data_IF_435753052548
#
_entry.id   IF_435753052548
#
_cell.length_a   1.000
_cell.length_b   1.000
_cell.length_c   1.000
_cell.angle_alpha   90.00
_cell.angle_beta   90.00
_cell.angle_gamma   90.00
#
_symmetry.space_group_name_H-M   'P 1'
#
loop_
_entity.id
_entity.type
_entity.pdbx_description
1 polymer ?
#
# COMPACT_ATOMS: atom_id res chain seq x y z
N UNK A 1 -8.15 9.94 10.98
CA UNK A 1 -8.05 11.09 9.70
C UNK A 1 -8.27 10.64 8.60
N UNK A 2 -8.11 11.38 7.77
CA UNK A 2 -9.00 11.32 5.91
C UNK A 2 -8.28 10.16 5.34
N UNK A 3 -7.36 9.80 5.25
CA UNK A 3 -6.88 8.53 4.85
C UNK A 3 -6.89 7.53 5.31
N UNK A 4 -7.30 7.06 6.93
CA UNK A 4 -7.69 6.43 7.75
C UNK A 4 -9.46 6.02 7.30
N UNK A 5 -10.06 7.04 7.80
CA UNK A 5 -11.80 7.51 7.42
C UNK A 5 -11.79 6.66 5.65
N UNK A 6 -11.84 6.60 4.88
CA UNK A 6 -11.50 6.84 3.46
C UNK A 6 -11.59 4.95 3.21
N UNK A 7 -10.05 4.72 3.83
CA UNK A 7 -9.49 3.21 3.65
C UNK A 7 -10.85 2.60 4.66
N UNK A 8 -10.86 2.37 5.80
CA UNK A 8 -12.21 1.59 6.81
C UNK A 8 -13.61 1.84 5.52
N UNK A 9 -13.76 2.94 4.87
CA UNK A 9 -15.37 3.29 4.68
C UNK A 9 -15.61 1.91 3.08
N UNK A 10 -14.04 2.33 2.47
CA UNK A 10 -13.60 1.71 0.86
C UNK A 10 -13.70 -0.13 1.47
N UNK A 11 -13.04 -0.76 2.80
CA UNK A 11 -13.39 -2.05 3.06
C UNK A 11 -14.87 -2.45 3.39
N UNK A 12 -15.26 -1.52 4.21
CA UNK A 12 -16.97 -1.77 4.69
C UNK A 12 -18.00 -1.74 3.40
N UNK A 13 -17.73 -0.98 2.06
CA UNK A 13 -18.88 -1.07 1.48
C UNK A 13 -18.35 -1.87 -0.12
N UNK A 14 -16.75 -2.54 -0.35
CA UNK A 14 -16.26 -2.86 -1.38
C UNK A 14 -15.71 -4.42 -0.99
N UNK A 15 -14.94 -4.27 0.09
CA UNK A 15 -13.66 -5.33 0.25
C UNK A 15 -14.34 -6.13 1.04
N UNK A 16 -15.27 -6.06 2.17
CA UNK A 16 -15.81 -7.01 3.26
C UNK A 16 -16.56 -8.39 2.85
N UNK A 17 -17.63 -7.72 1.33
CA UNK A 17 -17.70 -8.81 0.64
C UNK A 17 -16.74 -10.32 0.30
N UNK A 18 -15.94 -9.54 -1.09
CA UNK A 18 -14.96 -10.08 -1.65
C UNK A 18 -14.02 -10.99 -0.86
N UNK A 19 -13.83 -10.20 1.08
CA UNK A 19 -13.14 -11.03 1.74
C UNK A 19 -14.15 -12.28 2.28
N UNK A 20 -15.56 -12.20 2.36
CA UNK A 20 -16.12 -13.43 3.01
C UNK A 20 -16.09 -14.51 1.65
N UNK A 21 -16.74 -13.95 0.58
CA UNK A 21 -16.25 -15.02 -0.68
C UNK A 21 -14.98 -15.47 -0.70
N UNK A 22 -13.61 -15.25 -0.69
CA UNK A 22 -12.38 -15.68 -0.30
C UNK A 22 -12.24 -16.44 0.51
N UNK A 23 -12.73 -16.19 1.70
CA UNK A 23 -13.14 -17.41 3.31
C UNK A 23 -14.06 -17.91 3.08
N UNK A 24 -15.07 -18.22 1.83
CA UNK A 24 -16.17 -19.20 1.54
C UNK A 24 -15.45 -20.06 0.05
N UNK A 25 -15.24 -19.03 -0.36
CA UNK A 25 -14.01 -20.43 -1.45
C UNK A 25 -13.02 -21.41 -1.42
N UNK A 26 -12.01 -20.77 -0.62
CA UNK A 26 -11.35 -21.67 0.34
C UNK A 26 -11.38 -22.49 1.23
N UNK A 27 -12.74 -22.39 1.74
CA UNK A 27 -13.39 -22.89 2.76
C UNK A 27 -12.60 -22.72 4.47
N UNK A 28 -12.58 -21.38 4.02
CA UNK A 28 -11.57 -21.44 5.49
C UNK A 28 -12.61 -21.16 7.11
N UNK A 29 -13.84 -20.99 6.80
CA UNK A 29 -14.84 -21.12 8.11
C UNK A 29 -14.91 -21.81 8.96
N UNK A 30 -14.49 -22.88 8.53
CA UNK A 30 -14.42 -24.30 9.90
C UNK A 30 -13.02 -25.09 9.59
N UNK A 31 -12.01 -24.32 9.34
CA UNK A 31 -10.67 -24.73 9.10
C UNK A 31 -10.18 -25.38 10.69
N UNK A 32 -9.98 -26.43 11.10
CA UNK A 32 -9.47 -26.88 12.47
C UNK A 32 -8.12 -27.28 12.55
N UNK A 33 -7.12 -26.82 11.54
CA UNK A 33 -5.87 -27.08 11.06
C UNK A 33 -5.10 -26.07 10.96
N UNK A 34 -4.22 -25.38 11.52
CA UNK A 34 -3.34 -24.67 11.54
C UNK A 34 -2.92 -24.28 9.91
N UNK A 35 -3.24 -23.15 9.62
CA UNK A 35 -3.02 -23.14 8.02
C UNK A 35 -1.75 -22.10 8.02
N UNK A 36 -0.09 -22.57 7.62
CA UNK A 36 0.44 -21.63 6.85
C UNK A 36 0.93 -21.12 6.07
N UNK A 37 0.36 -21.00 4.92
CA UNK A 37 0.64 -20.72 3.51
C UNK A 37 -0.62 -19.49 2.81
N UNK A 38 -1.32 -18.94 3.87
CA UNK A 38 -2.25 -17.65 3.58
C UNK A 38 -2.50 -17.21 4.90
N UNK A 39 -2.07 -15.82 4.34
CA UNK A 39 -2.45 -14.75 5.27
C UNK A 39 -4.01 -14.17 5.13
N UNK A 40 -4.34 -14.15 6.48
CA UNK A 40 -6.03 -13.89 6.88
C UNK A 40 -6.04 -12.11 6.91
N UNK A 41 -5.90 -11.82 5.50
CA UNK A 41 -5.54 -10.06 5.06
C UNK A 41 -6.48 -10.10 3.81
N UNK A 42 -7.28 -8.90 3.52
CA UNK A 42 -7.81 -8.20 2.61
C UNK A 42 -7.12 -7.40 2.09
N UNK A 43 -6.26 -7.07 0.62
CA UNK A 43 -5.31 -6.29 0.30
C UNK A 43 -5.96 -5.54 -1.31
N UNK A 44 -5.28 -4.69 -1.33
CA UNK A 44 -5.13 -3.82 -2.73
C UNK A 44 -3.97 -3.09 -2.72
N UNK A 45 -3.62 -3.01 -4.09
CA UNK A 45 -1.68 -2.24 -4.73
C UNK A 45 -2.30 -0.99 -5.01
N UNK A 46 -1.92 -0.01 -4.34
CA UNK A 46 -1.66 1.65 -5.50
C UNK A 46 0.05 1.73 -5.77
N UNK A 47 0.24 1.30 -7.04
CA UNK A 47 1.53 2.26 -7.80
C UNK A 47 1.40 3.47 -8.07
N UNK A 48 2.12 4.12 -7.40
CA UNK A 48 2.60 5.53 -7.99
C UNK A 48 3.57 5.63 -8.60
N UNK A 49 4.77 4.89 -8.21
CA UNK A 49 6.32 5.42 -9.23
C UNK A 49 6.79 3.79 -10.25
N UNK A 50 6.86 4.08 -11.10
CA UNK A 50 7.03 4.69 -12.28
C UNK A 50 5.62 5.39 -13.00
N UNK A 51 4.60 4.76 -13.01
CA UNK A 51 3.87 4.80 -13.16
C UNK A 51 2.14 4.54 -12.21
N UNK A 52 1.58 5.13 -12.12
CA UNK A 52 0.13 5.32 -11.84
C UNK A 52 -0.71 4.49 -11.86
N UNK A 53 -0.73 3.61 -11.17
CA UNK A 53 -2.64 2.71 -11.48
C UNK A 53 -3.70 3.04 -11.14
N UNK A 54 -3.68 4.50 -10.33
CA UNK A 54 -4.50 4.84 -9.22
C UNK A 54 -5.86 5.20 -9.97
N UNK A 55 -5.73 5.62 -11.43
CA UNK A 55 -7.05 5.66 -11.99
C UNK A 55 -7.54 4.25 -12.55
N UNK A 56 -6.81 3.23 -12.26
CA UNK A 56 -7.06 1.92 -12.85
C UNK A 56 -8.14 0.91 -11.91
N UNK A 57 -7.60 1.20 -10.73
CA UNK A 57 -8.15 0.24 -9.64
C UNK A 57 -9.77 0.74 -9.52
N UNK A 58 -10.30 -0.51 -9.56
CA UNK A 58 -12.11 -0.45 -9.82
C UNK A 58 -12.56 0.11 -8.18
N UNK A 59 -13.82 0.42 -8.13
CA UNK A 59 -14.51 1.51 -6.79
C UNK A 59 -13.56 2.05 -5.86
N UNK A 60 -12.41 2.75 -6.12
CA UNK A 60 -11.80 3.44 -5.56
C UNK A 60 -12.86 4.99 -5.57
N UNK A 61 -13.18 5.65 -4.99
CA UNK A 61 -13.77 6.96 -4.99
C UNK A 61 -12.81 7.92 -5.81
N UNK A 62 -13.69 8.82 -6.13
CA UNK A 62 -12.54 9.78 -6.57
C UNK A 62 -11.88 11.27 -5.30
N UNK A 63 -12.48 11.14 -4.59
CA UNK A 63 -12.39 11.68 -3.40
C UNK A 63 -10.90 10.82 -2.84
N UNK A 64 -11.12 9.59 -2.43
CA UNK A 64 -10.04 8.70 -1.82
C UNK A 64 -8.85 8.35 -2.96
N UNK A 65 -9.18 8.65 -4.42
CA UNK A 65 -7.86 8.70 -5.28
C UNK A 65 -6.88 10.06 -4.74
N UNK A 66 -7.78 11.33 -5.04
CA UNK A 66 -7.40 12.66 -4.56
C UNK A 66 -6.20 12.10 -3.16
N UNK A 67 -7.05 11.65 -2.09
CA UNK A 67 -6.53 11.60 -1.20
C UNK A 67 -5.32 11.25 -1.11
N UNK A 68 -5.23 9.26 -1.39
CA UNK A 68 -4.45 8.82 -1.84
C UNK A 68 -2.66 9.30 -2.46
N UNK A 69 -3.07 9.99 -3.49
CA UNK A 69 -1.80 10.79 -4.36
C UNK A 69 -1.28 11.82 -3.65
N UNK A 70 -1.83 12.95 -2.75
CA UNK A 70 -1.34 13.66 -1.99
C UNK A 70 -0.76 13.19 -0.87
N UNK A 71 -1.18 11.64 -0.32
CA UNK A 71 -0.85 10.98 0.77
C UNK A 71 0.92 10.44 0.71
N UNK A 72 0.97 9.85 -0.85
CA UNK A 72 2.00 9.46 -1.44
C UNK A 72 3.13 10.01 -1.60
N UNK A 73 2.21 11.22 -2.37
CA UNK A 73 3.65 12.58 -2.87
C UNK A 73 4.32 13.12 -1.32
N UNK A 74 3.28 12.87 -0.06
CA UNK A 74 4.22 13.25 1.47
C UNK A 74 5.03 12.13 1.87
N UNK A 75 4.82 11.13 1.66
CA UNK A 75 5.58 10.37 1.88
C UNK A 75 7.07 9.96 1.48
N UNK A 76 6.59 10.06 0.17
CA UNK A 76 7.82 10.14 -0.77
C UNK A 76 8.90 11.09 -0.42
N UNK A 77 8.34 12.16 0.05
CA UNK A 77 9.38 13.66 0.18
C UNK A 77 10.07 12.93 1.80
N UNK A 78 9.08 12.27 2.48
CA UNK A 78 9.88 11.96 3.96
C UNK A 78 10.99 10.53 3.85
N UNK A 79 10.69 9.57 2.71
CA UNK A 79 11.07 8.63 2.56
C UNK A 79 12.93 9.11 1.80
N UNK A 80 13.13 10.25 0.91
CA UNK A 80 13.93 11.12 0.58
C UNK A 80 14.28 11.37 1.80
N UNK A 81 14.25 12.14 2.51
CA UNK A 81 14.59 12.57 3.74
C UNK A 81 15.36 11.82 4.91
N UNK A 82 14.90 10.60 5.40
CA UNK A 82 14.86 9.60 6.01
C UNK A 82 16.38 9.11 5.22
N UNK A 83 16.39 8.55 3.61
CA UNK A 83 17.49 7.61 2.92
C UNK A 83 18.45 8.97 3.37
N UNK A 84 18.70 10.37 3.27
CA UNK A 84 19.34 11.31 3.41
C UNK A 84 20.13 11.49 5.20
N UNK A 85 18.90 11.25 5.88
CA UNK A 85 19.49 10.71 7.43
C UNK A 85 20.65 9.18 7.75
N UNK A 86 20.12 8.54 6.86
CA UNK A 86 21.12 6.96 6.36
C UNK A 86 22.37 7.02 6.30
N UNK A 87 22.33 8.47 4.99
CA UNK A 87 23.58 8.44 4.27
C UNK A 87 24.58 8.80 5.01
N UNK A 88 23.74 10.14 6.34
CA UNK A 88 25.26 10.91 7.11
C UNK A 88 25.13 9.78 7.71
N UNK A 89 24.50 8.60 8.71
CA UNK A 89 24.54 8.00 9.59
C UNK A 89 25.57 6.83 9.19
N UNK A 90 25.75 6.37 8.10
CA UNK A 90 26.55 5.68 7.58
C UNK A 90 28.00 6.48 6.66
N UNK A 91 28.15 7.77 7.56
CA UNK A 91 29.68 8.53 6.12
C UNK A 91 29.50 8.10 4.96
N UNK A 92 28.18 7.76 4.27
CA UNK A 92 27.80 7.98 2.40
C UNK A 92 27.66 9.45 2.04
N UNK A 93 28.18 9.73 0.18
CA UNK A 93 27.91 11.13 -0.20
C UNK A 93 26.45 11.39 0.02
N UNK A 94 25.94 12.67 0.00
CA UNK A 94 24.84 12.93 0.31
C UNK A 94 24.25 12.85 -0.63
N UNK A 95 22.80 11.87 -0.55
CA UNK A 95 22.23 11.54 -1.93
C UNK A 95 22.33 10.32 -2.35
N UNK A 96 23.52 9.71 -1.90
CA UNK A 96 24.16 7.88 -2.08
C UNK A 96 23.28 7.27 -2.39
N UNK A 97 22.37 6.92 -1.44
CA UNK A 97 21.15 6.02 -1.62
C UNK A 97 19.94 6.24 -2.27
N UNK A 98 19.18 7.72 -2.56
CA UNK A 98 18.05 8.01 -3.85
C UNK A 98 19.27 7.68 -4.82
N UNK A 99 20.24 8.01 -5.27
CA UNK A 99 20.76 7.75 -6.58
C UNK A 99 20.86 6.71 -7.07
N UNK A 100 21.54 5.27 -5.58
CA UNK A 100 21.28 4.51 -5.98
C UNK A 100 19.78 3.44 -6.33
N UNK A 101 18.71 3.54 -5.67
CA UNK A 101 17.46 3.53 -5.96
C UNK A 101 16.63 4.43 -7.10
N UNK A 102 17.58 5.14 -7.97
CA UNK A 102 17.04 6.17 -9.41
C UNK A 102 16.98 5.16 -10.62
N UNK A 103 17.74 3.96 -10.29
CA UNK A 103 18.03 3.05 -11.93
C UNK A 103 17.35 4.09 -13.19
N UNK A 104 17.31 3.65 -13.77
CA UNK A 104 16.87 4.22 -15.14
C UNK A 104 15.36 4.96 -15.53
N UNK A 105 14.77 4.38 -14.74
CA UNK A 105 13.24 5.16 -14.47
C UNK A 105 12.81 5.72 -13.45
N UNK A 106 13.82 6.22 -12.29
CA UNK A 106 13.21 6.35 -11.12
C UNK A 106 13.31 5.23 -10.30
N UNK A 107 12.35 5.54 -8.84
CA UNK A 107 12.36 4.30 -7.75
C UNK A 107 11.08 3.87 -7.93
N UNK A 108 11.18 2.32 -7.88
CA UNK A 108 9.48 2.26 -7.51
C UNK A 108 8.88 2.67 -6.27
N UNK A 109 7.58 2.92 -6.51
CA UNK A 109 6.97 3.52 -5.09
C UNK A 109 5.19 3.10 -4.98
N UNK A 110 4.93 2.50 -3.73
CA UNK A 110 3.37 2.17 -3.99
C UNK A 110 2.93 1.74 -2.15
N UNK A 111 1.76 1.74 -2.34
CA UNK A 111 1.46 1.50 -1.33
C UNK A 111 0.73 0.15 -0.78
N UNK A 112 0.63 -0.72 -0.18
CA UNK A 112 -0.27 -1.84 0.14
C UNK A 112 -1.21 -1.26 0.96
N UNK A 113 -2.60 -1.10 0.47
CA UNK A 113 -3.67 -1.10 1.36
C UNK A 113 -4.61 -2.61 2.04
N UNK A 114 -4.54 -2.61 3.52
CA UNK A 114 -4.47 -3.96 3.80
C UNK A 114 -5.66 -3.74 5.50
N UNK A 115 -6.69 -4.87 5.46
CA UNK A 115 -7.38 -4.68 6.75
C UNK A 115 -7.05 -6.38 6.85
N UNK A 116 -7.09 -6.64 7.84
CA UNK A 116 -7.31 -7.56 8.55
C UNK A 116 -8.70 -7.75 9.60
N UNK A 117 -9.86 -8.69 8.84
CA UNK A 117 -10.82 -8.74 9.40
C UNK A 117 -11.07 -9.37 10.61
N UNK A 118 -12.01 -9.79 11.44
CA UNK A 118 -11.73 -10.04 12.85
C UNK A 118 -12.21 -12.03 12.42
#
# INVERSE_FOLDING_TARGET
>A
DRVEKLTKGHYNKCMEERFKEMVASKGLEAVQTEIKDLDWESTFFLKHLPLSNISQVPDLEDEYRKIMKEFADKLEKLAEQLLELLCENLGLEQGYLKKAFYGSKGPTFGTKVSNYPP
#
